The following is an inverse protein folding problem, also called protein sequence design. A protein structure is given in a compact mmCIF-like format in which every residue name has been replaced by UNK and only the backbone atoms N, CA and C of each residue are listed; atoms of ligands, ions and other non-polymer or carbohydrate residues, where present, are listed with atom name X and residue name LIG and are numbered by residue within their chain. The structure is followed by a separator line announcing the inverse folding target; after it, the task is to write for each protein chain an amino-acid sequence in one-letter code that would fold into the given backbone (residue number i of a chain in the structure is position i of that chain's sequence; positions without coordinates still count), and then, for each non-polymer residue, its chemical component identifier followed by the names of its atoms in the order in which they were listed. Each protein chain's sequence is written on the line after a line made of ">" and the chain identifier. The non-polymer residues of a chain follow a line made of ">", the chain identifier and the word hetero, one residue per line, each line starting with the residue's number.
data_IF_515556225857
#
_entry.id   IF_515556225857
#
_cell.length_a   1.000
_cell.length_b   1.000
_cell.length_c   1.000
_cell.angle_alpha   90.00
_cell.angle_beta   90.00
_cell.angle_gamma   90.00
#
_symmetry.space_group_name_H-M   'P 1'
#
loop_
_entity.id
_entity.type
_entity.pdbx_description
1 polymer ?
#
# COMPACT_ATOMS: atom_id res chain seq x y z
N UNK A 1 -32.00 -29.45 16.48
CA UNK A 1 -30.98 -29.72 16.24
C UNK A 1 -30.44 -30.14 14.86
N UNK A 2 -31.16 -30.59 13.87
CA UNK A 2 -30.72 -30.78 12.46
C UNK A 2 -30.03 -29.71 11.62
N UNK A 3 -31.66 -28.78 11.94
CA UNK A 3 -31.43 -27.20 11.13
C UNK A 3 -30.32 -26.46 11.78
N UNK A 4 -29.98 -26.34 13.06
CA UNK A 4 -28.86 -25.12 13.87
C UNK A 4 -28.12 -25.58 13.24
N UNK A 5 -27.65 -26.98 13.02
CA UNK A 5 -26.27 -27.64 12.63
C UNK A 5 -25.95 -27.45 10.90
N UNK A 6 -27.52 -27.31 9.84
CA UNK A 6 -27.12 -27.05 9.17
C UNK A 6 -26.79 -25.41 8.61
N UNK A 7 -27.00 -24.23 9.56
CA UNK A 7 -27.05 -23.39 9.28
C UNK A 7 -25.79 -22.76 9.96
N UNK A 8 -25.09 -23.60 10.89
CA UNK A 8 -23.68 -23.36 11.17
C UNK A 8 -22.51 -23.73 9.86
N UNK A 9 -23.03 -25.26 9.79
CA UNK A 9 -22.14 -25.35 8.07
C UNK A 9 -22.58 -24.67 7.22
N UNK A 10 -23.32 -23.98 6.83
CA UNK A 10 -23.54 -23.31 5.92
C UNK A 10 -22.67 -21.51 6.38
N UNK A 11 -22.97 -21.22 7.11
CA UNK A 11 -22.02 -20.09 7.77
C UNK A 11 -21.00 -20.58 7.20
N UNK A 12 -19.81 -21.13 8.20
CA UNK A 12 -18.57 -21.93 8.16
C UNK A 12 -18.13 -22.35 6.66
N UNK A 13 -19.01 -22.97 5.55
CA UNK A 13 -18.63 -22.82 4.36
C UNK A 13 -18.88 -21.10 3.92
N UNK A 14 -19.27 -20.38 3.70
CA UNK A 14 -19.49 -18.98 3.81
C UNK A 14 -18.25 -18.49 3.88
N UNK A 15 -17.45 -18.69 4.95
CA UNK A 15 -16.38 -18.05 5.67
C UNK A 15 -14.95 -18.99 4.70
N UNK A 16 -15.02 -20.29 5.59
CA UNK A 16 -13.87 -20.65 4.41
C UNK A 16 -13.83 -21.05 2.99
N UNK A 17 -14.89 -21.17 2.45
CA UNK A 17 -14.75 -21.26 1.08
C UNK A 17 -13.83 -20.18 0.57
N UNK A 18 -14.20 -18.94 0.41
CA UNK A 18 -13.23 -17.52 -0.22
C UNK A 18 -11.67 -17.62 0.67
N UNK A 19 -11.21 -18.03 1.54
CA UNK A 19 -10.10 -18.29 2.48
C UNK A 19 -9.55 -19.34 1.02
N UNK A 20 -10.45 -20.74 0.90
CA UNK A 20 -9.89 -21.24 0.64
C UNK A 20 -9.68 -21.65 -0.88
N UNK A 21 -10.15 -20.76 -2.22
CA UNK A 21 -10.17 -20.15 -3.01
C UNK A 21 -8.78 -19.21 -3.08
N UNK A 22 -9.02 -18.42 -2.51
CA UNK A 22 -7.57 -17.29 -2.56
C UNK A 22 -6.53 -18.60 -2.12
N UNK A 23 -6.51 -19.40 -1.34
CA UNK A 23 -5.16 -20.17 -1.09
C UNK A 23 -4.86 -20.97 -2.44
N UNK A 24 -6.24 -21.84 -3.44
CA UNK A 24 -5.76 -22.57 -4.00
C UNK A 24 -5.13 -21.46 -4.85
N UNK A 25 -5.63 -20.11 -5.84
CA UNK A 25 -5.17 -19.26 -6.88
C UNK A 25 -3.50 -19.16 -5.87
N UNK A 26 -3.18 -18.82 -4.88
CA UNK A 26 -2.61 -18.39 -4.60
C UNK A 26 -1.15 -19.74 -4.58
N UNK A 27 -1.60 -20.88 -5.27
CA UNK A 27 -1.07 -22.22 -5.04
C UNK A 27 -0.32 -22.09 -6.98
N UNK A 28 -1.04 -21.42 -7.80
CA UNK A 28 -0.48 -21.08 -9.03
C UNK A 28 0.20 -19.77 -9.44
N UNK A 29 0.77 -19.18 -8.39
CA UNK A 29 1.67 -18.32 -8.58
C UNK A 29 3.64 -18.92 -8.32
N UNK A 30 4.25 -18.57 -9.07
CA UNK A 30 5.25 -18.84 -8.77
C UNK A 30 5.88 -17.46 -8.22
N UNK A 31 6.75 -17.84 -7.41
CA UNK A 31 7.20 -16.98 -6.51
C UNK A 31 8.32 -16.79 -6.95
N UNK A 32 9.29 -18.10 -7.49
CA UNK A 32 11.06 -17.58 -8.18
C UNK A 32 10.79 -16.57 -9.30
N UNK A 33 9.66 -16.31 -9.82
CA UNK A 33 9.45 -15.76 -11.26
C UNK A 33 9.23 -14.42 -10.59
N UNK A 34 10.19 -13.31 -10.98
CA UNK A 34 9.72 -11.52 -11.30
C UNK A 34 8.73 -11.58 -12.26
N UNK A 35 7.71 -10.66 -12.01
CA UNK A 35 6.55 -10.42 -12.45
C UNK A 35 6.82 -8.93 -13.11
N UNK A 36 6.82 -8.70 -14.22
CA UNK A 36 6.90 -6.85 -14.70
C UNK A 36 5.82 -6.34 -15.13
N UNK A 37 4.54 -6.93 -15.04
CA UNK A 37 3.02 -6.76 -15.03
C UNK A 37 2.72 -7.64 -14.59
N UNK A 38 1.39 -6.79 -13.80
CA UNK A 38 0.34 -6.82 -12.76
C UNK A 38 -0.74 -7.95 -13.72
N UNK A 39 -1.23 -8.84 -12.82
CA UNK A 39 -2.65 -9.74 -13.72
C UNK A 39 -3.86 -9.22 -13.01
N UNK A 40 -4.54 -8.66 -13.70
CA UNK A 40 -6.00 -8.10 -13.86
C UNK A 40 -6.41 -9.02 -12.99
N UNK A 41 -6.69 -10.61 -12.84
CA UNK A 41 -7.13 -11.44 -12.10
C UNK A 41 -6.72 -11.78 -10.28
N UNK A 42 -5.26 -11.59 -10.37
CA UNK A 42 -4.67 -11.60 -8.93
C UNK A 42 -5.18 -10.45 -8.99
N UNK A 43 -4.99 -8.81 -9.26
CA UNK A 43 -5.44 -7.86 -8.96
C UNK A 43 -7.16 -7.60 -8.28
N UNK A 44 -7.46 -7.83 -9.12
CA UNK A 44 -9.06 -8.36 -8.82
C UNK A 44 -9.53 -9.01 -7.06
N UNK A 45 -8.93 -10.26 -7.57
CA UNK A 45 -8.75 -10.76 -5.94
C UNK A 45 -8.13 -10.15 -5.21
N UNK A 46 -7.09 -9.44 -4.95
CA UNK A 46 -6.35 -8.76 -4.29
C UNK A 46 -7.54 -8.05 -3.66
N UNK A 47 -8.08 -6.85 -4.63
CA UNK A 47 -9.05 -5.76 -4.30
C UNK A 47 -9.96 -5.91 -3.75
N UNK A 48 -10.68 -6.93 -4.29
CA UNK A 48 -12.16 -7.94 -3.80
C UNK A 48 -11.72 -8.29 -2.33
N UNK A 49 -10.76 -9.21 -2.17
CA UNK A 49 -10.84 -9.14 -0.78
C UNK A 49 -10.55 -8.28 -0.05
N UNK A 50 -9.72 -7.61 0.16
CA UNK A 50 -9.36 -6.78 1.01
C UNK A 50 -10.54 -5.81 1.20
N UNK A 51 -11.37 -5.40 0.53
CA UNK A 51 -12.36 -4.60 0.48
C UNK A 51 -13.63 -5.42 1.48
N UNK A 52 -14.12 -6.73 1.14
CA UNK A 52 -14.52 -7.55 2.06
C UNK A 52 -14.18 -7.46 3.33
N UNK A 53 -13.02 -7.42 3.65
CA UNK A 53 -12.27 -7.85 4.48
C UNK A 53 -12.14 -6.30 5.58
N UNK A 54 -11.95 -5.00 4.81
CA UNK A 54 -12.29 -3.54 5.36
C UNK A 54 -13.34 -3.61 5.93
N UNK A 55 -14.14 -3.77 5.31
CA UNK A 55 -16.56 -3.83 5.53
C UNK A 55 -16.23 -4.78 6.69
N UNK A 56 -16.14 -5.79 7.16
CA UNK A 56 -16.11 -7.00 7.98
C UNK A 56 -15.70 -6.25 9.04
N UNK A 57 -13.82 -5.59 9.07
CA UNK A 57 -13.50 -4.81 9.94
C UNK A 57 -14.16 -3.33 10.72
N UNK A 58 -15.28 -3.16 9.89
CA UNK A 58 -15.62 -1.96 10.43
C UNK A 58 -15.07 -0.73 9.91
N UNK A 59 -14.20 -0.88 9.15
CA UNK A 59 -12.92 0.62 8.66
C UNK A 59 -14.10 1.13 7.67
N UNK A 60 -14.07 2.43 8.35
CA UNK A 60 -15.09 4.13 7.43
C UNK A 60 -13.55 4.50 7.41
N UNK A 61 -13.65 5.06 6.08
CA UNK A 61 -12.74 6.46 5.60
C UNK A 61 -13.21 7.52 4.73
N UNK A 62 -12.53 8.97 5.22
CA UNK A 62 -12.22 9.32 4.83
C UNK A 62 -11.62 10.14 3.73
N UNK A 63 -11.83 10.70 2.94
CA UNK A 63 -10.88 10.87 1.75
C UNK A 63 -10.72 12.48 1.54
N UNK A 64 -9.27 13.24 1.34
CA UNK A 64 -9.66 14.68 0.56
C UNK A 64 -8.20 14.98 0.04
N UNK A 65 -8.63 15.95 -0.84
CA UNK A 65 -7.46 16.09 -2.13
C UNK A 65 -7.48 15.27 -3.05
N UNK A 66 -8.32 14.71 -3.50
CA UNK A 66 -8.39 13.81 -4.70
C UNK A 66 -8.45 14.41 -5.62
N UNK A 67 -8.84 15.48 -5.99
CA UNK A 67 -8.77 16.77 -7.03
C UNK A 67 -7.04 16.38 -7.60
N UNK A 68 -6.47 16.68 -6.22
CA UNK A 68 -5.15 16.91 -6.67
C UNK A 68 -4.21 15.39 -7.28
N UNK A 69 -4.54 14.40 -7.58
CA UNK A 69 -3.77 13.27 -8.10
C UNK A 69 -3.68 13.75 -9.68
N UNK A 70 -2.85 12.96 -10.38
CA UNK A 70 -2.42 14.04 -11.45
C UNK A 70 -4.02 13.02 -12.79
N UNK A 71 -4.11 13.85 -13.49
CA UNK A 71 -5.45 13.56 -14.21
C UNK A 71 -5.06 12.20 -15.34
N UNK A 72 -4.07 12.26 -15.30
CA UNK A 72 -3.48 10.80 -16.05
C UNK A 72 -1.82 10.43 -15.80
N UNK A 73 -1.96 9.27 -16.13
CA UNK A 73 -0.35 8.35 -15.94
C UNK A 73 -0.39 7.80 -14.32
N UNK A 74 0.75 7.59 -14.51
CA UNK A 74 1.59 6.30 -12.86
C UNK A 74 1.81 7.49 -12.53
N UNK A 75 1.82 7.25 -10.68
CA UNK A 75 2.98 8.07 -9.94
C UNK A 75 3.68 7.42 -9.38
N UNK A 76 4.81 7.81 -8.25
CA UNK A 76 4.96 6.92 -6.74
C UNK A 76 4.13 7.85 -5.40
N UNK A 77 3.53 7.17 -5.00
CA UNK A 77 2.69 7.76 -3.51
C UNK A 77 3.72 7.35 -2.68
N UNK A 78 3.65 8.53 -1.94
CA UNK A 78 4.06 8.52 -0.57
C UNK A 78 3.09 9.01 0.69
N UNK A 79 3.74 7.83 1.71
CA UNK A 79 2.83 8.34 2.97
C UNK A 79 3.32 7.87 4.29
N UNK A 80 2.54 8.87 5.60
CA UNK A 80 2.84 8.32 6.40
C UNK A 80 2.64 6.98 6.77
N UNK A 81 3.53 6.39 7.88
CA UNK A 81 3.46 4.79 8.37
C UNK A 81 3.09 4.52 9.70
N UNK A 82 1.72 4.31 10.29
CA UNK A 82 1.25 3.74 11.36
C UNK A 82 1.07 2.64 11.78
N UNK A 83 0.24 1.78 10.67
CA UNK A 83 0.14 0.51 11.02
C UNK A 83 0.22 -0.75 9.83
N UNK A 84 -0.30 -1.69 9.70
CA UNK A 84 0.13 -3.30 8.86
C UNK A 84 -1.40 -2.28 7.96
N UNK A 85 -2.07 -2.09 8.35
CA UNK A 85 -3.51 -1.73 7.62
C UNK A 85 -3.54 -0.48 6.35
N UNK A 86 -2.45 0.57 6.77
CA UNK A 86 -2.43 1.38 5.68
C UNK A 86 -1.85 0.73 4.56
N UNK A 87 -1.25 -0.02 3.88
CA UNK A 87 -1.47 -0.56 2.63
C UNK A 87 -2.15 -0.98 1.93
N UNK A 88 -3.00 -1.68 3.27
CA UNK A 88 -3.73 -2.73 2.90
C UNK A 88 -5.70 -1.37 1.91
N UNK A 89 -5.15 -0.25 3.18
CA UNK A 89 -6.50 0.64 2.76
C UNK A 89 -6.18 1.11 1.60
N UNK A 90 -4.95 1.54 1.75
CA UNK A 90 -4.88 2.64 0.04
C UNK A 90 -4.43 2.04 -1.00
N UNK A 91 -3.89 0.71 -0.88
CA UNK A 91 -4.18 -0.05 -2.01
C UNK A 91 -5.58 -0.17 -2.47
N UNK A 92 -6.33 -0.61 -1.16
CA UNK A 92 -8.31 -0.66 -2.11
C UNK A 92 -8.64 0.58 -2.04
N UNK A 93 -8.98 1.16 -1.31
CA UNK A 93 -9.30 2.75 -1.38
C UNK A 93 -8.91 3.14 -2.96
N UNK A 94 -7.61 3.55 -3.09
CA UNK A 94 -7.52 3.84 -4.76
C UNK A 94 -6.75 3.21 -5.71
N UNK A 95 -7.88 1.46 -5.64
CA UNK A 95 -7.48 0.81 -7.09
C UNK A 95 -7.43 1.22 -8.16
N UNK A 96 -7.95 2.04 -8.94
CA UNK A 96 -7.75 2.74 -10.21
C UNK A 96 -6.66 2.96 -10.82
N UNK A 97 -5.51 3.63 -9.50
CA UNK A 97 -4.08 3.12 -9.70
C UNK A 97 -3.31 2.11 -9.50
N UNK A 98 -3.37 1.41 -9.26
CA UNK A 98 -3.18 -0.04 -9.15
C UNK A 98 -2.21 -0.10 -8.74
N UNK A 99 -1.62 0.11 -7.18
CA UNK A 99 -0.52 0.57 -6.16
C UNK A 99 -0.31 -0.44 -6.38
N UNK A 100 1.33 -0.63 -6.51
CA UNK A 100 2.05 -2.01 -5.98
C UNK A 100 3.78 -1.40 -4.77
N UNK A 101 3.34 -2.11 -3.43
CA UNK A 101 3.87 -1.20 -2.43
C UNK A 101 5.39 -2.02 -2.44
N UNK A 102 6.62 -1.04 -2.40
CA UNK A 102 7.31 -1.77 -2.21
C UNK A 102 7.16 -2.06 -0.59
N UNK A 103 7.62 -3.15 0.09
CA UNK A 103 7.37 -3.83 1.32
C UNK A 103 8.23 -4.75 2.02
N UNK A 104 8.39 -4.80 3.03
CA UNK A 104 9.38 -5.88 3.65
C UNK A 104 9.61 -7.33 3.22
N UNK A 105 10.10 -7.95 2.98
CA UNK A 105 10.29 -9.58 3.15
C UNK A 105 9.40 -9.96 3.43
N UNK A 106 9.35 -10.22 4.96
CA UNK A 106 8.28 -10.87 5.35
C UNK A 106 6.75 -11.09 4.82
N UNK A 107 6.31 -9.81 4.83
CA UNK A 107 4.96 -9.69 3.92
C UNK A 107 4.67 -10.42 2.75
N UNK A 108 6.21 -11.42 1.86
CA UNK A 108 5.81 -11.85 1.17
C UNK A 108 5.49 -13.31 1.27
N UNK A 109 5.67 -14.08 2.64
CA UNK A 109 5.99 -15.40 3.33
C UNK A 109 4.51 -15.55 3.95
N UNK A 110 2.95 -14.57 3.78
CA UNK A 110 1.84 -14.24 4.36
C UNK A 110 1.38 -15.34 4.17
N UNK A 111 0.45 -15.98 4.40
CA UNK A 111 0.31 -17.45 3.38
C UNK A 111 -1.26 -16.45 2.50
N UNK A 112 -1.25 -17.37 1.41
CA UNK A 112 -2.49 -16.59 0.26
C UNK A 112 -1.54 -15.10 -0.09
N UNK A 113 -1.75 -14.56 0.56
CA UNK A 113 -1.57 -12.80 0.49
C UNK A 113 -0.25 -12.66 -0.05
N UNK A 114 0.71 -13.02 0.48
CA UNK A 114 2.23 -13.11 0.27
C UNK A 114 2.23 -13.70 -1.38
N UNK A 115 1.99 -14.29 -1.84
CA UNK A 115 1.61 -14.86 -3.06
C UNK A 115 0.67 -14.16 -4.20
N UNK A 116 -0.30 -13.21 -3.88
CA UNK A 116 -0.97 -12.72 -4.43
C UNK A 116 -0.46 -11.19 -4.58
N UNK A 117 0.25 -10.77 -3.53
CA UNK A 117 0.95 -9.42 -3.93
C UNK A 117 1.99 -9.46 -4.59
N UNK A 118 2.59 -10.51 -4.51
CA UNK A 118 4.01 -10.94 -5.43
C UNK A 118 3.55 -10.71 -6.69
N UNK A 119 2.29 -11.44 -7.26
CA UNK A 119 1.96 -11.97 -8.38
C UNK A 119 1.24 -10.09 -8.80
N UNK A 120 0.82 -9.47 -8.28
CA UNK A 120 0.02 -7.71 -8.29
C UNK A 120 1.45 -6.70 -8.70
N UNK A 121 2.86 -7.10 -8.50
CA UNK A 121 4.51 -6.57 -8.91
C UNK A 121 4.31 -5.81 -7.51
N UNK A 122 4.26 -6.21 -6.26
CA UNK A 122 4.42 -5.68 -4.98
C UNK A 122 6.06 -5.97 -5.16
N UNK A 123 6.72 -5.79 -4.36
CA UNK A 123 8.07 -5.73 -4.73
C UNK A 123 9.06 -5.57 -3.26
N UNK A 124 9.59 -6.66 -2.84
CA UNK A 124 10.60 -6.83 -1.13
C UNK A 124 12.05 -5.68 -1.77
N UNK A 125 12.09 -5.35 -0.54
CA UNK A 125 13.26 -4.45 -0.19
C UNK A 125 14.12 -4.91 0.89
N UNK A 126 15.10 -5.47 0.63
CA UNK A 126 16.35 -5.29 1.55
C UNK A 126 17.11 -4.60 2.47
N UNK A 127 16.76 -3.85 3.20
CA UNK A 127 17.32 -2.83 4.41
C UNK A 127 18.46 -2.91 4.70
N UNK A 128 18.82 -4.34 4.43
CA UNK A 128 20.58 -4.12 5.27
C UNK A 128 21.32 -4.10 3.97
N UNK A 129 20.81 -4.46 2.61
CA UNK A 129 21.87 -4.29 1.61
C UNK A 129 21.48 -3.19 0.32
N UNK A 130 22.45 -2.22 1.05
CA UNK A 130 21.82 -0.75 -0.30
C UNK A 130 21.60 -1.56 -1.61
N UNK A 131 23.03 -2.30 -2.25
CA UNK A 131 22.74 -2.86 -3.41
C UNK A 131 21.89 -2.99 -3.46
N UNK A 132 21.06 -4.19 -2.67
CA UNK A 132 19.44 -5.10 -2.90
C UNK A 132 18.29 -4.18 -3.41
N UNK A 133 18.64 -2.79 -2.21
CA UNK A 133 17.73 -1.71 -2.33
C UNK A 133 17.83 -1.33 -3.64
N UNK A 134 18.88 -0.67 -3.55
CA UNK A 134 18.63 -0.20 -5.11
C UNK A 134 18.05 -0.98 -6.50
N UNK A 135 18.48 -2.14 -6.60
CA UNK A 135 17.77 -3.22 -7.65
C UNK A 135 16.50 -3.03 -7.26
N UNK A 136 15.55 -3.11 -6.23
CA UNK A 136 14.10 -2.72 -5.89
C UNK A 136 13.77 -1.36 -6.51
N UNK A 137 14.35 -0.33 -6.07
CA UNK A 137 13.93 1.13 -6.93
C UNK A 137 13.75 1.02 -8.07
N UNK A 138 15.22 0.57 -8.91
CA UNK A 138 15.38 0.36 -9.91
C UNK A 138 14.17 -0.58 -10.73
N UNK A 139 14.08 -1.73 -10.29
CA UNK A 139 12.56 -2.23 -10.81
C UNK A 139 11.25 -1.59 -10.53
N UNK A 140 11.08 -0.93 -9.54
CA UNK A 140 10.11 0.14 -9.31
C UNK A 140 10.12 1.24 -10.19
N UNK A 141 11.10 1.78 -10.36
CA UNK A 141 11.09 2.90 -11.44
C UNK A 141 10.76 2.00 -13.16
N UNK A 142 11.34 0.90 -13.53
CA UNK A 142 10.80 0.19 -14.43
C UNK A 142 9.46 0.26 -14.81
N UNK A 143 8.70 -0.31 -13.45
CA UNK A 143 7.27 -0.77 -13.20
C UNK A 143 6.54 0.62 -13.75
N UNK A 144 7.48 1.72 -13.20
CA UNK A 144 6.17 3.10 -13.78
C UNK A 144 6.39 3.69 -15.02
N UNK A 145 7.35 3.17 -15.46
CA UNK A 145 7.95 3.90 -16.51
C UNK A 145 7.11 2.58 -17.46
N UNK A 146 7.01 1.24 -17.25
CA UNK A 146 6.77 0.21 -18.86
C UNK A 146 5.28 -0.18 -18.55
N UNK A 147 4.38 0.39 -17.55
CA UNK A 147 3.23 -0.64 -17.51
C UNK A 147 2.22 1.19 -16.60
N UNK A 148 0.65 0.66 -16.53
CA UNK A 148 -0.11 1.51 -15.94
C UNK A 148 -0.12 1.36 -14.80
N UNK A 149 0.73 0.85 -13.56
CA UNK A 149 0.68 0.76 -12.38
C UNK A 149 1.22 1.85 -11.33
N UNK A 150 0.83 2.20 -10.67
CA UNK A 150 1.61 3.26 -9.34
C UNK A 150 2.56 2.55 -8.39
N UNK A 151 3.58 3.45 -7.40
CA UNK A 151 4.02 3.06 -6.79
C UNK A 151 4.30 2.94 -5.86
N UNK A 152 3.66 2.58 -4.77
CA UNK A 152 3.52 2.81 -3.12
C UNK A 152 4.74 2.68 -2.05
N UNK A 153 5.34 3.25 -1.96
CA UNK A 153 6.17 3.53 -0.99
C UNK A 153 5.71 4.45 1.01
N UNK A 154 6.61 3.88 1.77
CA UNK A 154 6.49 4.37 3.28
C UNK A 154 8.10 4.71 3.67
N UNK A 155 8.34 6.17 3.10
CA UNK A 155 9.82 6.75 3.31
C UNK A 155 10.70 6.46 4.34
N UNK A 156 9.68 6.38 5.70
CA UNK A 156 9.85 5.87 7.09
C UNK A 156 10.87 4.81 7.30
N UNK A 157 10.38 3.52 6.38
CA UNK A 157 10.90 2.70 6.09
C UNK A 157 10.19 1.53 7.15
N UNK A 158 9.75 2.10 8.38
CA UNK A 158 8.87 1.57 9.65
C UNK A 158 8.05 2.38 10.18
N UNK A 159 7.19 1.84 11.04
CA UNK A 159 6.11 2.33 11.50
C UNK A 159 6.41 3.01 12.27
N UNK A 160 5.72 4.58 12.57
CA UNK A 160 5.73 5.15 14.20
C UNK A 160 4.79 4.71 14.73
N UNK A 161 5.47 4.27 16.18
CA UNK A 161 4.37 3.62 17.24
C UNK A 161 3.80 4.88 17.95
N UNK A 162 4.78 5.91 18.04
CA UNK A 162 4.13 7.47 18.97
C UNK A 162 3.30 8.42 18.06
N UNK A 163 2.74 7.96 16.74
CA UNK A 163 1.91 9.32 15.92
C UNK A 163 2.75 10.03 15.53
N UNK A 164 4.22 10.14 15.86
CA UNK A 164 5.15 11.31 15.00
C UNK A 164 5.88 10.86 13.81
N UNK A 165 6.20 11.28 12.89
CA UNK A 165 6.73 11.14 11.82
C UNK A 165 8.13 10.49 12.07
N UNK A 166 8.28 9.75 11.16
CA UNK A 166 9.67 9.41 11.17
C UNK A 166 10.82 9.87 10.11
N UNK A 167 11.82 10.06 10.46
CA UNK A 167 12.75 10.78 9.15
C UNK A 167 13.13 9.84 8.09
N UNK A 168 13.03 10.30 6.97
CA UNK A 168 12.61 10.07 5.68
C UNK A 168 13.97 9.03 5.11
N UNK A 169 13.95 8.35 4.30
CA UNK A 169 14.86 7.41 3.87
C UNK A 169 14.81 7.97 2.55
N UNK A 170 15.94 9.05 1.63
CA UNK A 170 15.31 9.98 1.11
C UNK A 170 15.89 8.96 -0.63
N UNK A 171 16.64 7.72 -0.24
CA UNK A 171 16.97 7.10 -1.82
C UNK A 171 15.77 5.90 -1.99
N UNK A 172 14.56 5.92 -1.82
CA UNK A 172 13.20 5.61 -2.45
C UNK A 172 12.56 6.75 -3.07
N UNK A 173 12.55 7.68 -3.26
CA UNK A 173 12.45 9.04 -4.02
C UNK A 173 13.26 8.61 -5.46
N UNK A 174 14.10 8.34 -5.33
CA UNK A 174 14.72 7.75 -6.69
C UNK A 174 13.63 7.29 -7.78
N UNK A 175 12.99 6.59 -6.73
CA UNK A 175 11.93 5.59 -8.02
C UNK A 175 11.02 6.44 -8.96
N UNK A 176 10.72 7.73 -8.20
CA UNK A 176 10.12 8.67 -9.42
C UNK A 176 11.07 9.16 -9.99
N UNK A 177 12.85 9.62 -9.83
CA UNK A 177 12.93 10.21 -10.23
C UNK A 177 13.80 9.85 -11.37
N UNK A 178 14.14 8.62 -11.27
CA UNK A 178 14.64 7.38 -12.53
C UNK A 178 13.21 7.29 -13.73
N UNK A 179 12.32 6.94 -12.68
CA UNK A 179 10.85 7.21 -13.56
C UNK A 179 10.46 8.21 -14.79
N UNK A 180 10.83 9.37 -14.22
CA UNK A 180 10.45 11.09 -14.35
C UNK A 180 8.85 10.83 -14.30
N UNK A 181 8.67 10.22 -13.03
CA UNK A 181 6.68 10.44 -13.17
C UNK A 181 6.84 11.40 -11.34
N UNK A 182 5.49 11.96 -11.36
CA UNK A 182 4.61 12.53 -10.48
C UNK A 182 4.95 11.90 -9.03
N UNK A 183 5.23 12.23 -7.75
CA UNK A 183 5.31 11.99 -6.64
C UNK A 183 3.96 12.32 -6.19
N UNK A 184 3.19 11.70 -5.82
CA UNK A 184 1.70 12.32 -5.08
C UNK A 184 2.19 11.67 -3.10
N UNK A 185 2.17 13.00 -2.59
CA UNK A 185 2.40 13.10 -1.29
C UNK A 185 1.10 13.11 -0.56
N UNK A 186 1.08 12.48 0.67
CA UNK A 186 -0.26 12.07 1.14
C UNK A 186 -0.01 11.61 2.62
N UNK A 187 -0.73 11.89 3.46
CA UNK A 187 -1.22 11.71 4.82
C UNK A 187 -2.20 10.55 5.40
N UNK A 188 -2.16 9.53 6.01
CA UNK A 188 -2.87 8.54 7.05
C UNK A 188 -3.63 8.40 8.09
N UNK A 189 -4.31 8.38 8.96
CA UNK A 189 -4.78 8.39 10.03
C UNK A 189 -5.45 7.52 10.98
N UNK A 190 -5.62 7.48 11.98
CA UNK A 190 -6.70 6.13 12.66
C UNK A 190 -6.49 4.91 12.16
N UNK A 191 -5.55 4.41 11.42
CA UNK A 191 -5.49 3.10 10.92
C UNK A 191 -4.91 2.38 12.24
N UNK A 192 -3.93 2.91 13.06
CA UNK A 192 -3.32 2.43 14.30
C UNK A 192 -4.70 1.98 15.29
N UNK A 193 -5.62 2.38 15.20
CA UNK A 193 -6.77 2.06 16.32
C UNK A 193 -7.53 0.67 15.79
N UNK A 194 -7.72 0.36 14.40
CA UNK A 194 -8.23 -0.68 14.01
C UNK A 194 -8.21 -2.31 14.36
N UNK A 195 -7.07 -2.21 15.07
CA UNK A 195 -7.19 -3.64 15.90
C UNK A 195 -7.19 -3.64 17.33
N UNK A 196 -7.47 -2.77 17.96
CA UNK A 196 -7.72 -2.52 19.30
C UNK A 196 -9.51 -1.88 19.33
N UNK A 197 -9.99 -1.21 17.83
CA UNK A 197 -11.55 -1.22 17.94
C UNK A 197 -12.26 -2.52 17.38
N UNK A 198 -11.73 -3.80 16.77
CA UNK A 198 -12.10 -5.01 16.62
C UNK A 198 -11.83 -5.81 17.72
N UNK A 199 -11.04 -5.67 18.77
CA UNK A 199 -11.38 -6.37 20.08
C UNK A 199 -12.38 -5.90 20.99
N UNK A 200 -13.28 -4.54 20.48
CA UNK A 200 -13.93 -3.80 21.20
C UNK A 200 -15.34 -3.44 20.39
N UNK A 201 -15.66 -4.50 19.63
CA UNK A 201 -16.71 -4.72 18.29
C UNK A 201 -17.36 -3.37 17.98
N UNK A 202 -16.06 -2.24 17.60
CA UNK A 202 -16.55 -0.88 17.64
C UNK A 202 -15.56 -0.62 15.91
N UNK A 203 -16.00 0.46 15.10
CA UNK A 203 -15.47 0.76 14.14
C UNK A 203 -14.36 1.59 14.18
N UNK A 204 -13.94 1.80 12.81
CA UNK A 204 -12.73 2.60 13.26
C UNK A 204 -12.63 3.62 11.94
N UNK A 205 -12.99 4.81 12.66
CA UNK A 205 -12.47 6.07 11.25
C UNK A 205 -11.30 6.04 10.95
N UNK A 206 -10.64 6.61 9.59
CA UNK A 206 -9.39 6.33 9.16
C UNK A 206 -9.53 7.82 7.92
N UNK A 207 -8.41 8.45 8.34
CA UNK A 207 -8.86 9.68 6.98
C UNK A 207 -7.02 9.60 6.79
N UNK A 208 -7.75 9.93 5.24
CA UNK A 208 -6.36 10.25 4.11
C UNK A 208 -6.37 11.59 3.47
N UNK A 209 -5.63 11.72 3.14
CA UNK A 209 -5.53 13.31 2.70
C UNK A 209 -4.35 13.29 1.65
N UNK A 210 -4.65 13.63 0.75
CA UNK A 210 -3.84 14.14 -0.42
C UNK A 210 -3.40 15.83 -0.62
N UNK A 211 -2.09 15.83 0.28
CA UNK A 211 -1.51 17.13 0.26
C UNK A 211 -0.84 17.71 -0.93
N UNK A 212 -0.05 17.40 -1.63
CA UNK A 212 0.15 17.43 -3.25
C UNK A 212 0.90 16.36 -3.84
N UNK A 213 1.24 17.04 -5.04
CA UNK A 213 1.52 16.45 -6.38
C UNK A 213 2.76 16.99 -6.72
N UNK A 214 4.03 16.29 -6.35
CA UNK A 214 4.98 17.16 -7.22
C UNK A 214 5.36 16.58 -8.79
N UNK A 215 4.99 17.88 -9.44
CA UNK A 215 4.90 17.06 -11.02
C UNK A 215 6.64 16.62 -11.28
N UNK A 216 6.68 15.83 -12.46
CA UNK A 216 7.85 15.32 -12.81
C UNK A 216 8.57 16.34 -13.40
N UNK A 217 8.83 17.65 -13.48
CA UNK A 217 9.92 18.38 -14.11
C UNK A 217 10.20 19.06 -12.61
N UNK A 218 9.34 19.44 -11.30
CA UNK A 218 10.11 19.77 -10.29
C UNK A 218 10.98 18.48 -9.61
N UNK A 219 10.21 16.81 -9.90
CA UNK A 219 10.99 16.34 -9.17
C UNK A 219 12.37 15.79 -10.02
N UNK A 220 12.50 16.22 -11.13
CA UNK A 220 13.83 16.23 -11.75
C UNK A 220 14.70 17.28 -11.47
N UNK A 221 14.35 18.04 -10.80
CA UNK A 221 15.39 19.46 -10.89
C UNK A 221 15.21 19.08 -9.12
N UNK A 222 15.11 18.65 -8.56
CA UNK A 222 15.81 18.81 -7.19
C UNK A 222 16.41 17.08 -6.66
N UNK A 223 17.66 17.69 -6.33
CA UNK A 223 18.30 16.61 -5.40
C UNK A 223 17.22 15.74 -4.63
N UNK A 224 17.73 14.22 -4.59
CA UNK A 224 17.02 13.45 -3.81
C UNK A 224 16.57 13.75 -2.34
N UNK A 225 17.78 14.48 -2.02
CA UNK A 225 17.36 14.79 -0.10
C UNK A 225 16.81 16.16 -0.26
N UNK A 226 16.56 16.91 -1.33
CA UNK A 226 15.92 18.24 -1.16
C UNK A 226 14.24 17.65 -1.50
N UNK A 227 14.59 16.97 -2.22
CA UNK A 227 12.97 16.32 -3.14
C UNK A 227 12.48 15.72 -1.57
N UNK A 228 13.33 15.07 -1.00
CA UNK A 228 13.07 14.24 0.34
C UNK A 228 12.46 14.75 2.01
N UNK A 229 13.61 16.17 1.88
CA UNK A 229 13.29 17.27 3.03
C UNK A 229 11.65 17.69 2.70
N UNK A 230 11.22 18.66 1.42
CA UNK A 230 10.02 18.71 0.88
C UNK A 230 9.30 17.99 1.28
N UNK A 231 8.91 16.63 0.93
CA UNK A 231 8.15 15.54 1.50
C UNK A 231 7.53 15.49 2.50
N UNK A 232 8.64 15.31 3.60
CA UNK A 232 9.25 15.50 4.79
C UNK A 232 8.39 16.75 5.38
N UNK A 233 8.45 17.91 5.34
CA UNK A 233 8.16 18.95 5.71
C UNK A 233 6.41 19.13 5.12
N UNK A 234 5.94 18.79 4.00
CA UNK A 234 4.55 18.47 4.18
C UNK A 234 3.93 17.50 4.65
N UNK A 235 4.32 16.91 5.34
CA UNK A 235 3.44 15.98 6.25
C UNK A 235 3.71 15.94 7.65
N UNK A 236 5.11 16.35 7.56
CA UNK A 236 4.95 16.74 8.87
C UNK A 236 4.47 18.25 9.61
N UNK A 237 4.04 19.52 8.83
CA UNK A 237 3.34 20.40 9.09
C UNK A 237 1.44 19.64 9.62
N UNK A 238 1.06 18.79 7.93
CA UNK A 238 0.06 18.38 8.32
C UNK A 238 -0.54 17.34 9.26
N UNK A 239 0.18 17.03 9.99
CA UNK A 239 0.06 15.84 11.37
C UNK A 239 0.67 16.95 12.24
N UNK A 240 0.98 17.96 12.44
CA UNK A 240 1.15 18.82 13.27
C UNK A 240 0.11 19.71 13.61
N UNK A 241 -0.88 20.32 12.75
CA UNK A 241 -1.76 21.19 12.70
C UNK A 241 -2.90 20.10 13.30
N UNK A 242 -2.91 18.60 14.01
CA UNK A 242 -3.97 17.82 14.56
C UNK A 242 -3.83 17.33 15.64
N UNK A 243 -2.72 17.55 16.22
CA UNK A 243 -1.84 17.69 17.79
C UNK A 243 -2.63 18.51 18.69
#
# INVERSE_FOLDING_TARGET
>A
MKIVLLVVLILLGLILLPFLFLFICGLFVDTRKQYERDSKFYRALLDGSTTVILWCLGVRYEISGEEKFPETGNFLFISNHRSNYDPIIQWTVFKRYKLSFISKKENFKIPMYGRIIHRCCFMPIDRKSPRKAMETVNRAAKLLTETGNSVGVYPEGKRSKEGRLLPFHAGVLKVAQKAGKPVVVSTIEGTENIFRNIKRFRKTAVTIKILETIDAAKVRELKTSELSEYCEALMKKELEEHI
#
